data_IF_660569658940
#
_entry.id   IF_660569658940
#
_cell.length_a   1.000
_cell.length_b   1.000
_cell.length_c   1.000
_cell.angle_alpha   90.00
_cell.angle_beta   90.00
_cell.angle_gamma   90.00
#
_symmetry.space_group_name_H-M   'P 1'
#
loop_
_entity.id
_entity.type
_entity.pdbx_description
1 polymer ?
#
# COMPACT_ATOMS: atom_id res chain seq x y z
N UNK A 1 2.11 -11.09 -8.44
CA UNK A 1 0.45 -10.60 -8.61
C UNK A 1 0.19 -9.13 -7.93
N UNK A 2 -0.17 -8.52 -8.13
CA UNK A 2 -0.20 -7.31 -7.25
C UNK A 2 -1.66 -7.06 -7.12
N UNK A 3 -2.58 -7.84 -7.56
CA UNK A 3 -4.11 -7.89 -7.74
C UNK A 3 -4.85 -7.89 -6.44
N UNK A 4 -5.75 -6.97 -6.31
CA UNK A 4 -6.11 -6.49 -4.31
C UNK A 4 -7.18 -8.07 -4.84
N UNK A 5 -7.14 -8.72 -3.53
CA UNK A 5 -7.92 -9.83 -3.26
C UNK A 5 -9.19 -9.36 -3.58
N UNK A 6 -10.42 -9.66 -2.85
CA UNK A 6 -11.95 -9.54 -2.93
C UNK A 6 -12.19 -8.95 -1.43
N UNK A 7 -11.19 -9.50 -0.23
CA UNK A 7 -11.32 -9.47 1.25
C UNK A 7 -10.66 -7.52 1.30
N UNK A 8 -9.62 -7.49 0.37
CA UNK A 8 -9.11 -6.10 0.38
C UNK A 8 -9.68 -5.39 -0.02
N UNK A 9 -10.65 -5.09 -1.20
CA UNK A 9 -11.48 -4.36 -1.93
C UNK A 9 -12.63 -4.59 -0.81
N UNK A 10 -12.95 -5.26 -0.25
CA UNK A 10 -13.90 -5.24 0.52
C UNK A 10 -13.84 -4.44 1.69
N UNK A 11 -12.30 -4.25 2.06
CA UNK A 11 -12.41 -3.42 3.35
C UNK A 11 -12.10 -1.92 2.77
N UNK A 12 -11.84 -1.72 1.33
CA UNK A 12 -12.27 -0.39 1.03
C UNK A 12 -10.63 0.01 0.19
N UNK A 13 -10.07 -0.68 0.09
CA UNK A 13 -8.61 -0.94 -0.21
C UNK A 13 -8.73 -0.81 -2.00
N UNK A 14 -8.25 0.52 -2.60
CA UNK A 14 -8.12 0.67 -3.89
C UNK A 14 -6.62 0.92 -4.71
N UNK A 15 -6.48 0.24 -5.84
CA UNK A 15 -5.22 0.49 -6.94
C UNK A 15 -5.56 1.95 -7.47
N UNK A 16 -5.18 3.10 -7.15
CA UNK A 16 -5.48 4.15 -7.65
C UNK A 16 -4.79 4.53 -8.50
N UNK A 17 -3.38 4.15 -9.15
CA UNK A 17 -2.63 4.08 -10.06
C UNK A 17 -1.25 3.64 -10.19
N UNK A 18 -1.32 3.00 -11.62
CA UNK A 18 0.11 2.11 -11.93
C UNK A 18 1.02 2.96 -12.96
N UNK A 19 2.51 2.49 -12.53
CA UNK A 19 3.28 3.63 -13.08
C UNK A 19 3.85 2.51 -14.05
N UNK A 20 4.06 2.58 -15.12
CA UNK A 20 5.33 1.36 -15.47
C UNK A 20 6.47 2.40 -16.62
N UNK A 21 7.42 2.15 -16.99
CA UNK A 21 8.48 3.02 -17.75
C UNK A 21 8.88 2.09 -18.42
N UNK A 22 9.84 2.99 -19.33
CA UNK A 22 10.58 2.28 -19.90
C UNK A 22 11.73 1.21 -19.73
N UNK A 23 11.76 1.19 -18.85
CA UNK A 23 13.51 0.66 -18.08
C UNK A 23 12.39 -0.70 -17.50
N UNK A 24 11.34 -1.06 -17.16
CA UNK A 24 10.81 -2.35 -16.76
C UNK A 24 10.38 -1.43 -15.39
N UNK A 25 10.21 -0.27 -15.08
CA UNK A 25 10.33 -0.26 -13.51
C UNK A 25 8.56 -0.13 -13.70
N UNK A 26 8.18 -0.83 -12.14
CA UNK A 26 6.81 -0.41 -12.31
C UNK A 26 6.64 -0.03 -10.35
N UNK A 27 5.14 1.42 -10.61
CA UNK A 27 5.31 1.22 -9.34
C UNK A 27 3.86 1.42 -9.05
N UNK A 28 3.14 1.13 -7.94
CA UNK A 28 1.42 0.69 -7.98
C UNK A 28 1.27 1.88 -6.71
N UNK A 29 0.35 2.64 -6.60
CA UNK A 29 -0.18 3.58 -5.50
C UNK A 29 -1.61 3.19 -4.63
N UNK A 30 -1.29 2.88 -3.70
CA UNK A 30 -2.93 1.74 -2.93
C UNK A 30 -3.29 3.25 -2.19
N UNK A 31 -5.08 2.98 -2.16
CA UNK A 31 -5.44 4.13 -1.20
C UNK A 31 -6.06 3.51 -0.06
N UNK A 32 -6.44 3.93 1.35
CA UNK A 32 -6.85 3.08 2.41
C UNK A 32 -7.61 4.47 3.32
N UNK A 33 -8.61 4.57 3.44
CA UNK A 33 -9.15 5.57 4.48
C UNK A 33 -8.10 6.81 4.22
N UNK A 34 -8.16 7.09 2.79
CA UNK A 34 -7.38 8.50 2.86
C UNK A 34 -5.48 8.61 2.96
N UNK A 35 -5.31 7.53 3.00
CA UNK A 35 -3.83 7.31 3.08
C UNK A 35 -3.15 6.68 1.56
N UNK A 36 -2.05 6.90 1.73
CA UNK A 36 -1.30 6.63 0.56
C UNK A 36 -0.43 5.43 0.83
N UNK A 37 -0.41 4.29 0.23
CA UNK A 37 0.49 2.82 0.35
C UNK A 37 1.27 2.69 -0.99
N UNK A 38 2.46 3.29 -1.05
CA UNK A 38 3.40 2.68 -2.37
C UNK A 38 3.81 1.45 -2.51
N UNK A 39 3.94 1.03 -3.82
CA UNK A 39 5.40 -0.19 -3.54
C UNK A 39 5.63 0.35 -5.23
N UNK A 40 6.93 -0.45 -5.35
CA UNK A 40 7.71 -0.36 -6.22
C UNK A 40 8.36 -1.64 -6.80
N UNK A 41 8.68 -2.20 -7.90
CA UNK A 41 9.46 -3.05 -8.17
C UNK A 41 10.35 -3.53 -7.66
N UNK A 42 11.56 -2.16 -8.16
CA UNK A 42 12.64 -2.14 -7.52
C UNK A 42 12.86 -1.76 -6.30
N UNK A 43 12.57 -1.00 -5.49
CA UNK A 43 12.25 -1.43 -3.80
C UNK A 43 12.52 -2.35 -3.10
N UNK A 44 13.48 -3.23 -2.90
CA UNK A 44 13.56 -4.10 -1.77
C UNK A 44 12.68 -5.43 -3.22
N UNK A 45 13.26 -5.24 -3.86
CA UNK A 45 13.14 -6.21 -5.67
C UNK A 45 11.68 -6.23 -5.32
N UNK A 46 10.95 -5.38 -4.69
CA UNK A 46 9.09 -5.37 -5.10
C UNK A 46 8.68 -6.02 -3.65
N UNK A 47 9.29 -6.56 -2.67
CA UNK A 47 9.20 -7.47 -1.77
C UNK A 47 8.16 -6.65 -0.28
N UNK A 48 8.55 -5.03 -0.83
CA UNK A 48 8.14 -4.28 0.53
C UNK A 48 6.90 -3.16 -0.22
N UNK A 49 6.19 -2.81 0.87
CA UNK A 49 5.17 -1.49 0.97
C UNK A 49 5.57 -0.58 1.64
N UNK A 50 5.07 0.66 0.79
CA UNK A 50 6.03 1.97 2.05
C UNK A 50 4.50 2.59 2.05
N UNK A 51 4.91 3.05 3.29
CA UNK A 51 3.80 4.22 3.63
C UNK A 51 4.29 4.56 4.97
N UNK A 52 4.62 6.18 5.18
CA UNK A 52 5.18 7.21 6.03
C UNK A 52 6.32 6.56 6.44
N UNK A 53 7.50 6.95 5.64
CA UNK A 53 8.56 6.32 5.52
C UNK A 53 8.79 4.86 6.76
N UNK A 54 8.14 4.31 6.11
CA UNK A 54 8.13 2.82 6.91
C UNK A 54 8.13 1.87 5.66
N UNK A 55 8.80 0.60 6.00
CA UNK A 55 8.25 -0.26 5.12
C UNK A 55 7.64 -1.48 5.07
N UNK A 56 6.58 -2.28 4.86
CA UNK A 56 5.71 -3.20 4.98
C UNK A 56 6.16 -4.34 4.36
N UNK A 57 6.07 -5.81 4.99
CA UNK A 57 6.08 -6.99 3.92
C UNK A 57 5.11 -7.45 3.06
N UNK A 58 4.18 -6.85 3.23
CA UNK A 58 2.56 -7.01 2.76
C UNK A 58 1.75 -5.88 3.19
N UNK A 59 0.83 -5.76 1.49
CA UNK A 59 -0.18 -4.70 1.54
C UNK A 59 -1.24 -4.77 3.00
N UNK A 60 -1.35 -5.59 3.51
CA UNK A 60 -2.11 -6.26 4.42
C UNK A 60 -1.15 -5.53 5.64
N UNK A 61 -0.79 -5.37 5.88
CA UNK A 61 0.61 -5.23 6.51
C UNK A 61 0.50 -3.73 6.82
N UNK A 62 0.84 -3.02 5.78
CA UNK A 62 0.83 -1.51 5.51
C UNK A 62 -0.61 -1.27 5.97
N UNK A 63 -1.52 -1.84 5.75
CA UNK A 63 -3.25 -1.35 5.73
C UNK A 63 -3.29 -1.27 7.32
N UNK A 64 -3.11 -2.16 8.03
CA UNK A 64 -2.88 -2.77 9.21
C UNK A 64 -2.08 -1.69 10.37
N UNK A 65 -1.05 -1.17 9.77
CA UNK A 65 -0.67 0.38 10.52
C UNK A 65 -1.46 1.43 10.34
N UNK A 66 -1.61 1.62 8.78
CA UNK A 66 -2.96 2.88 8.99
C UNK A 66 -4.15 2.63 9.84
N UNK A 67 -4.56 1.45 10.14
CA UNK A 67 -5.73 1.45 10.91
C UNK A 67 -5.34 1.85 12.77
N UNK A 68 -3.81 1.19 12.76
CA UNK A 68 -3.22 1.80 14.31
C UNK A 68 -3.23 3.18 14.04
N UNK A 69 -2.97 4.06 12.85
CA UNK A 69 -2.40 5.02 13.58
C UNK A 69 -3.61 6.12 13.45
N UNK A 70 -4.80 5.48 12.81
CA UNK A 70 -6.07 6.32 12.70
C UNK A 70 -6.54 6.29 14.14
N UNK A 71 -7.01 4.93 14.65
CA UNK A 71 -7.16 4.11 15.74
C UNK A 71 -6.53 5.07 17.22
N UNK A 72 -5.26 5.32 16.94
CA UNK A 72 -3.94 6.38 18.01
C UNK A 72 -4.83 7.42 18.22
N UNK A 73 -5.28 8.52 16.82
CA UNK A 73 -6.16 9.86 16.92
C UNK A 73 -7.23 9.50 17.48
N UNK A 74 -8.11 8.19 17.07
CA UNK A 74 -9.68 8.40 17.36
C UNK A 74 -9.75 8.42 18.79
N UNK A 75 -9.22 7.75 19.80
CA UNK A 75 -9.19 7.31 21.39
C UNK A 75 -8.44 8.26 21.96
N UNK A 76 -8.71 9.59 21.12
CA UNK A 76 -7.95 10.71 22.10
C UNK A 76 -9.26 11.89 22.74
#
# INVERSE_FOLDING_TARGET
MLKLTLEQKKKGIKEEYTYVNSNGRMSKQYTYKGMYITWDNQILNGKWYYWRASYYASLDAAVQAVDRHINHFKTK
#
